data_IF_720245150760
#
_entry.id   IF_720245150760
#
_cell.length_a   1.000
_cell.length_b   1.000
_cell.length_c   1.000
_cell.angle_alpha   90.00
_cell.angle_beta   90.00
_cell.angle_gamma   90.00
#
_symmetry.space_group_name_H-M   'P 1'
#
loop_
_entity.id
_entity.type
_entity.pdbx_description
1 polymer ?
#
# COMPACT_ATOMS: atom_id res chain seq x y z
N UNK A 1 -6.30 26.74 -5.05
CA UNK A 1 -5.90 25.83 -4.60
C UNK A 1 -5.69 25.45 -3.65
N UNK A 2 -6.39 24.16 -2.16
CA UNK A 2 -5.68 24.06 -1.09
C UNK A 2 -4.65 23.11 -1.49
N UNK A 3 -3.91 23.86 -0.35
CA UNK A 3 -2.36 22.55 -0.40
C UNK A 3 -2.85 21.63 0.39
N UNK A 4 -2.12 20.76 -0.56
CA UNK A 4 -2.25 19.34 -0.21
C UNK A 4 -1.09 19.16 0.80
N UNK A 5 -1.59 18.60 2.26
CA UNK A 5 -0.88 18.36 4.08
C UNK A 5 -0.24 16.98 3.45
N UNK A 6 0.84 17.11 2.81
CA UNK A 6 1.65 16.01 3.30
C UNK A 6 1.77 15.79 4.81
N UNK A 7 1.12 14.65 5.18
CA UNK A 7 1.14 14.24 6.70
C UNK A 7 1.58 12.64 6.91
N UNK A 8 1.15 11.67 7.72
CA UNK A 8 1.51 10.42 7.77
C UNK A 8 0.20 10.36 7.30
N UNK A 9 0.31 9.11 6.11
CA UNK A 9 -1.09 8.31 6.24
C UNK A 9 -1.67 7.10 7.65
N UNK A 10 -2.36 7.21 7.98
CA UNK A 10 -3.10 6.72 8.72
C UNK A 10 -4.18 5.45 8.74
N UNK A 11 -4.00 4.41 8.84
CA UNK A 11 -5.48 3.63 9.04
C UNK A 11 -6.13 3.77 9.53
N UNK A 12 -7.82 4.01 9.30
CA UNK A 12 -9.36 4.81 9.87
C UNK A 12 -9.51 4.42 11.99
N UNK A 13 -8.60 3.80 12.38
CA UNK A 13 -8.40 3.26 13.60
C UNK A 13 -7.08 4.22 14.47
N UNK A 14 -6.55 4.96 13.43
CA UNK A 14 -4.93 5.95 14.29
C UNK A 14 -3.93 4.75 14.50
N UNK A 15 -3.29 5.29 15.22
CA UNK A 15 -1.91 4.42 15.64
C UNK A 15 -2.48 3.35 16.96
N UNK A 16 -4.14 2.86 17.02
CA UNK A 16 -4.13 1.51 17.66
C UNK A 16 -3.53 0.13 17.13
N UNK A 17 -3.85 -0.68 18.35
CA UNK A 17 -3.08 -1.77 18.09
C UNK A 17 -4.01 -2.50 16.64
N UNK A 18 -3.20 -3.55 15.67
CA UNK A 18 -3.85 -4.08 14.50
C UNK A 18 -3.24 -5.35 14.52
N UNK A 19 -3.87 -6.39 16.11
CA UNK A 19 -3.88 -7.92 16.09
C UNK A 19 -4.15 -8.47 15.52
N UNK A 20 -3.79 -9.57 14.70
CA UNK A 20 -2.06 -9.91 15.16
C UNK A 20 -1.48 -9.51 14.36
N UNK A 21 -1.69 -8.96 13.37
CA UNK A 21 -0.45 -7.92 12.17
C UNK A 21 0.61 -7.14 13.26
N UNK A 22 0.12 -6.13 14.10
CA UNK A 22 0.98 -5.39 14.94
C UNK A 22 0.43 -4.80 15.54
N UNK A 23 1.61 -4.68 16.71
CA UNK A 23 1.22 -4.05 18.15
C UNK A 23 1.26 -2.09 18.12
N UNK A 24 0.53 -2.12 19.14
CA UNK A 24 0.59 -0.81 19.33
C UNK A 24 2.09 0.49 19.10
N UNK A 25 2.96 -0.73 19.42
CA UNK A 25 4.18 0.32 19.41
C UNK A 25 4.70 0.04 18.01
N UNK A 26 4.31 -1.23 17.35
CA UNK A 26 4.63 -1.36 16.01
C UNK A 26 3.87 -0.21 14.91
N UNK A 27 2.93 -0.08 15.25
CA UNK A 27 2.15 1.07 14.81
C UNK A 27 2.76 2.34 14.71
N UNK A 28 2.93 2.49 15.77
CA UNK A 28 3.36 3.76 16.16
C UNK A 28 4.90 4.53 15.85
N UNK A 29 5.43 3.52 15.71
CA UNK A 29 7.11 3.69 14.94
C UNK A 29 6.75 3.84 13.75
N UNK A 30 5.72 2.67 12.92
CA UNK A 30 5.71 2.98 11.64
C UNK A 30 5.05 3.98 11.05
N UNK A 31 4.33 4.97 11.34
CA UNK A 31 3.25 5.69 11.28
C UNK A 31 4.25 7.14 11.36
N UNK A 32 4.72 7.13 13.10
CA UNK A 32 5.30 8.28 13.16
C UNK A 32 6.63 8.64 13.13
N UNK A 33 7.33 7.69 13.11
CA UNK A 33 9.35 7.39 12.90
C UNK A 33 9.41 7.26 11.44
N UNK A 34 8.63 5.84 10.63
CA UNK A 34 9.04 6.09 9.34
C UNK A 34 8.42 7.10 8.36
N UNK A 35 7.07 6.68 8.56
CA UNK A 35 6.68 7.76 7.33
C UNK A 35 6.70 9.06 7.67
N UNK A 36 6.52 9.32 8.90
CA UNK A 36 6.51 10.97 10.10
C UNK A 36 7.94 11.44 8.95
N UNK A 37 9.00 10.56 9.02
CA UNK A 37 10.44 11.03 8.35
C UNK A 37 10.41 11.41 6.98
N UNK A 38 9.21 10.51 5.74
CA UNK A 38 9.65 10.93 4.60
C UNK A 38 8.79 12.12 4.53
N UNK A 39 7.47 12.12 4.89
CA UNK A 39 6.58 13.39 5.25
C UNK A 39 7.38 14.30 5.25
N UNK A 40 8.51 14.57 6.45
CA UNK A 40 9.19 15.55 6.85
C UNK A 40 10.35 16.12 5.60
N UNK A 41 10.85 14.98 5.35
CA UNK A 41 11.81 14.89 4.31
C UNK A 41 11.32 15.44 2.65
N UNK A 42 10.43 14.88 2.51
CA UNK A 42 9.27 15.05 0.97
C UNK A 42 9.29 16.50 1.29
N UNK A 43 8.76 17.28 2.41
CA UNK A 43 8.10 19.00 2.55
C UNK A 43 9.58 19.87 2.02
N UNK A 44 10.59 19.74 2.87
CA UNK A 44 11.98 20.26 2.35
C UNK A 44 12.27 19.94 1.22
N UNK A 45 11.87 19.27 0.54
CA UNK A 45 12.70 18.45 -0.88
C UNK A 45 11.62 19.16 -1.88
N UNK A 46 10.48 19.70 -1.69
CA UNK A 46 9.56 19.93 -2.56
C UNK A 46 9.61 22.20 -2.44
N UNK A 47 9.59 22.30 -1.08
CA UNK A 47 9.72 23.45 -0.38
C UNK A 47 9.36 24.85 -1.97
N UNK A 48 10.63 24.52 -2.55
CA UNK A 48 11.06 25.52 -3.88
C UNK A 48 9.91 25.26 -4.74
N UNK A 49 8.72 24.26 -5.05
CA UNK A 49 8.06 24.20 -6.26
C UNK A 49 6.20 23.56 -6.10
N UNK A 50 6.05 25.10 -5.84
CA UNK A 50 4.48 25.01 -5.30
C UNK A 50 3.94 24.36 -6.17
N UNK A 51 3.33 24.21 -7.10
CA UNK A 51 2.79 22.81 -8.21
C UNK A 51 3.03 21.13 -7.35
N UNK A 52 4.17 21.44 -6.71
CA UNK A 52 3.75 20.01 -5.95
C UNK A 52 3.33 19.56 -5.07
N UNK A 53 3.30 20.91 -3.98
CA UNK A 53 2.27 20.83 -3.05
C UNK A 53 0.82 20.96 -3.28
N UNK A 54 0.44 20.71 -4.07
CA UNK A 54 -1.51 20.60 -4.91
C UNK A 54 -1.15 18.94 -4.97
N UNK A 55 -0.15 18.04 -5.06
CA UNK A 55 -0.54 17.00 -5.75
C UNK A 55 -0.74 15.89 -4.29
N UNK A 56 -0.76 14.68 -4.69
CA UNK A 56 -0.89 13.93 -3.62
C UNK A 56 0.56 13.02 -3.90
N UNK A 57 0.82 12.41 -2.49
CA UNK A 57 2.30 12.11 -2.58
C UNK A 57 2.81 10.93 -4.22
N UNK A 58 1.35 10.14 -4.39
CA UNK A 58 1.86 9.07 -5.66
C UNK A 58 2.07 9.86 -6.51
N UNK A 59 0.97 10.66 -7.30
CA UNK A 59 1.47 12.31 -7.86
C UNK A 59 2.54 12.58 -8.31
N UNK A 60 3.05 13.05 -6.68
CA UNK A 60 4.45 14.11 -6.30
C UNK A 60 5.50 12.53 -7.19
N UNK A 61 5.41 11.72 -6.48
CA UNK A 61 6.42 10.02 -6.93
C UNK A 61 6.37 9.93 -8.68
N UNK A 62 5.35 10.06 -8.87
CA UNK A 62 4.94 9.83 -10.65
C UNK A 62 5.52 10.94 -11.47
N UNK A 63 5.45 12.42 -11.48
CA UNK A 63 6.30 13.56 -11.72
C UNK A 63 7.51 14.32 -11.28
N UNK A 64 7.64 13.04 -10.16
CA UNK A 64 9.30 13.74 -9.88
C UNK A 64 10.41 13.76 -11.23
N UNK A 65 10.05 13.19 -12.44
CA UNK A 65 11.33 12.98 -13.41
C UNK A 65 10.91 15.08 -14.06
N UNK A 66 10.04 15.52 -13.32
CA UNK A 66 9.88 17.18 -13.90
C UNK A 66 10.64 17.79 -12.98
N UNK A 67 10.97 17.36 -11.75
CA UNK A 67 12.09 18.26 -11.02
C UNK A 67 13.39 18.23 -11.19
N UNK A 68 14.52 19.46 -10.93
CA UNK A 68 15.76 19.17 -10.75
C UNK A 68 16.59 17.84 -10.93
N UNK A 69 17.52 17.03 -11.36
CA UNK A 69 18.18 15.66 -11.37
C UNK A 69 18.82 15.80 -10.08
N UNK A 70 19.16 16.74 -9.32
CA UNK A 70 19.48 16.76 -7.93
C UNK A 70 18.96 16.00 -6.92
N UNK A 71 17.91 16.67 -6.91
CA UNK A 71 16.32 16.24 -6.02
C UNK A 71 15.69 14.83 -6.30
N UNK A 72 15.61 14.72 -7.48
CA UNK A 72 14.82 14.12 -8.14
C UNK A 72 14.76 12.61 -7.48
N UNK A 73 15.92 11.85 -7.52
CA UNK A 73 15.71 10.53 -6.78
C UNK A 73 14.97 10.56 -5.14
N UNK A 74 15.84 11.99 -4.58
CA UNK A 74 15.39 11.86 -2.98
C UNK A 74 13.55 12.00 -2.89
N UNK A 75 13.21 12.80 -4.02
CA UNK A 75 11.74 13.53 -3.96
C UNK A 75 10.81 11.81 -4.27
N UNK A 76 11.22 11.08 -5.43
CA UNK A 76 11.01 10.09 -5.76
C UNK A 76 10.72 8.43 -4.42
N UNK A 77 11.90 8.48 -3.81
CA UNK A 77 12.34 7.70 -2.34
C UNK A 77 11.07 8.25 -1.83
N UNK A 78 11.42 9.64 -1.00
CA UNK A 78 9.99 10.11 -0.15
C UNK A 78 8.55 10.37 -0.75
N UNK A 79 8.58 10.27 -1.52
CA UNK A 79 7.17 10.20 -1.91
C UNK A 79 6.08 9.25 -2.41
N UNK A 80 7.22 8.40 -3.03
CA UNK A 80 7.04 7.17 -2.33
C UNK A 80 6.57 5.89 -1.42
N UNK A 81 7.78 6.44 -0.89
CA UNK A 81 7.38 5.66 0.31
C UNK A 81 5.88 6.34 1.20
N UNK A 82 5.70 7.33 1.02
CA UNK A 82 4.35 8.07 1.75
C UNK A 82 2.79 7.08 0.74
N UNK A 83 3.11 6.92 -0.42
CA UNK A 83 1.91 6.48 -1.41
C UNK A 83 2.37 4.86 -1.02
N UNK A 84 2.97 4.38 -0.72
CA UNK A 84 3.37 2.69 -0.50
C UNK A 84 2.76 2.75 0.64
N UNK A 85 2.71 3.27 2.13
CA UNK A 85 2.32 3.45 2.91
C UNK A 85 0.73 3.39 3.18
N UNK A 86 0.49 4.81 2.40
CA UNK A 86 -1.42 4.94 2.11
C UNK A 86 -1.64 3.87 1.79
N UNK A 87 -1.78 3.15 0.35
CA UNK A 87 -1.86 1.68 -0.04
C UNK A 87 -1.83 0.58 0.99
N UNK A 88 -0.68 0.56 2.14
CA UNK A 88 -0.53 -0.12 3.17
C UNK A 88 -1.78 -0.08 4.36
N UNK A 89 -1.77 1.49 4.65
CA UNK A 89 -2.98 1.71 5.90
C UNK A 89 -4.30 1.67 5.44
N UNK A 90 -4.77 1.33 3.86
CA UNK A 90 -5.97 1.88 3.33
C UNK A 90 -7.18 1.33 3.69
N UNK A 91 -7.17 -0.27 4.10
CA UNK A 91 -8.09 -0.88 4.67
C UNK A 91 -7.83 -1.87 5.49
N UNK A 92 -6.32 -1.50 6.38
CA UNK A 92 -6.43 -1.89 7.98
C UNK A 92 -7.89 -1.89 8.72
N UNK A 93 -8.01 -2.90 9.32
CA UNK A 93 -9.32 -2.80 10.88
C UNK A 93 -8.59 -3.06 11.97
N UNK A 94 -9.22 -2.77 13.10
CA UNK A 94 -8.40 -2.78 14.06
C UNK A 94 -9.04 -3.80 14.91
N UNK A 95 -10.47 -4.78 14.64
CA UNK A 95 -11.12 -5.52 14.99
C UNK A 95 -10.40 -6.96 15.21
N UNK A 96 -10.63 -7.80 16.04
CA UNK A 96 -10.09 -9.25 16.43
C UNK A 96 -10.81 -10.07 15.17
N UNK A 97 -12.06 -9.40 14.70
CA UNK A 97 -12.64 -10.52 13.88
C UNK A 97 -12.37 -10.77 12.56
N UNK A 98 -11.80 -12.21 11.85
CA UNK A 98 -11.66 -11.90 10.97
C UNK A 98 -12.49 -11.74 9.58
N UNK A 99 -12.11 -10.93 8.91
CA UNK A 99 -12.97 -10.71 7.43
C UNK A 99 -12.60 -11.32 6.37
N UNK A 100 -13.31 -11.85 5.49
CA UNK A 100 -13.55 -12.90 4.40
C UNK A 100 -13.97 -11.88 3.26
N UNK A 101 -13.19 -11.85 1.73
CA UNK A 101 -13.81 -11.28 0.75
C UNK A 101 -15.41 -11.57 0.78
N UNK A 102 -16.29 -10.59 0.58
CA UNK A 102 -17.80 -11.05 -0.05
C UNK A 102 -17.81 -11.63 -1.83
N UNK A 103 -19.13 -11.80 -1.89
CA UNK A 103 -19.49 -13.07 -2.90
C UNK A 103 -18.77 -11.85 -4.38
N UNK A 104 -18.89 -10.73 -4.02
CA UNK A 104 -18.35 -9.92 -5.58
C UNK A 104 -17.39 -9.89 -5.68
N UNK A 105 -16.31 -9.50 -4.31
CA UNK A 105 -14.60 -9.27 -4.20
C UNK A 105 -13.98 -11.02 -4.70
N UNK A 106 -14.87 -12.09 -4.09
CA UNK A 106 -14.46 -13.51 -4.15
C UNK A 106 -14.70 -14.23 -5.74
N UNK A 107 -15.54 -13.78 -6.72
CA UNK A 107 -15.83 -13.52 -7.98
C UNK A 107 -14.78 -13.15 -8.91
N UNK A 108 -14.13 -11.41 -8.33
CA UNK A 108 -13.48 -11.02 -9.17
C UNK A 108 -11.97 -11.83 -8.81
N UNK A 109 -11.49 -12.29 -7.46
CA UNK A 109 -10.12 -13.07 -7.21
C UNK A 109 -10.47 -14.29 -8.10
N UNK A 110 -11.67 -15.14 -8.18
CA UNK A 110 -11.74 -16.37 -8.67
C UNK A 110 -11.25 -16.17 -10.18
N UNK A 111 -11.87 -15.03 -11.12
CA UNK A 111 -11.57 -14.74 -12.10
C UNK A 111 -9.92 -14.42 -12.42
N UNK A 112 -9.34 -14.18 -11.69
CA UNK A 112 -8.09 -13.66 -11.69
C UNK A 112 -6.95 -14.38 -11.42
N UNK A 113 -7.06 -15.47 -10.34
CA UNK A 113 -6.30 -16.23 -9.46
C UNK A 113 -6.68 -17.86 -9.45
N UNK A 114 -7.98 -18.00 -10.30
CA UNK A 114 -8.79 -19.61 -10.20
C UNK A 114 -9.70 -19.56 -8.71
N UNK A 115 -9.05 -19.15 -7.84
CA UNK A 115 -9.96 -19.08 -6.45
C UNK A 115 -9.54 -17.75 -5.34
N UNK A 116 -10.35 -18.04 -4.70
CA UNK A 116 -10.03 -16.68 -2.71
C UNK A 116 -8.82 -17.50 -2.49
N UNK A 117 -9.04 -19.02 -2.11
CA UNK A 117 -8.30 -19.81 -1.68
C UNK A 117 -6.44 -19.74 -2.66
N UNK A 118 -6.96 -19.89 -3.75
CA UNK A 118 -5.74 -19.52 -4.87
C UNK A 118 -4.65 -18.25 -4.48
N UNK A 119 -5.60 -17.50 -4.58
CA UNK A 119 -5.28 -15.80 -4.27
C UNK A 119 -4.06 -15.99 -2.77
N UNK A 120 -5.06 -16.53 -1.66
CA UNK A 120 -4.47 -16.06 -0.45
C UNK A 120 -2.95 -17.08 -0.38
N UNK A 121 -3.09 -18.36 -1.22
CA UNK A 121 -2.10 -18.87 -1.28
C UNK A 121 -1.16 -18.11 -2.01
N UNK A 122 -1.26 -18.12 -3.00
CA UNK A 122 0.18 -17.11 -4.22
C UNK A 122 0.46 -15.99 -3.20
N UNK A 123 -0.78 -15.33 -2.87
CA UNK A 123 0.13 -13.83 -1.89
C UNK A 123 1.31 -13.80 -0.92
N UNK A 124 0.70 -14.94 0.14
CA UNK A 124 2.29 -15.41 0.95
C UNK A 124 3.31 -16.10 0.36
N UNK A 125 2.89 -16.63 -0.64
CA UNK A 125 4.26 -17.43 -1.22
C UNK A 125 4.90 -16.24 -1.76
N UNK A 126 4.07 -15.54 -2.54
CA UNK A 126 5.19 -14.12 -3.52
C UNK A 126 5.52 -13.58 -2.05
N UNK A 127 4.82 -13.01 -1.36
CA UNK A 127 5.25 -11.98 0.15
C UNK A 127 6.90 -13.37 0.71
N UNK A 128 6.37 -14.47 0.84
CA UNK A 128 8.15 -15.22 1.20
C UNK A 128 8.87 -14.99 0.21
N UNK A 129 8.52 -15.47 -0.91
CA UNK A 129 9.82 -14.95 -2.10
C UNK A 129 10.70 -13.60 -2.03
N UNK A 130 10.06 -12.40 -1.64
CA UNK A 130 10.62 -10.88 -1.48
C UNK A 130 12.23 -11.45 -0.73
N UNK A 131 13.49 -10.97 -1.06
CA UNK A 131 14.29 -11.01 -0.44
C UNK A 131 14.74 -9.51 0.22
N UNK A 132 14.46 -8.49 -0.63
CA UNK A 132 14.83 -7.30 -0.10
C UNK A 132 13.29 -6.67 -0.02
N UNK A 133 14.13 -5.27 0.90
CA UNK A 133 12.62 -4.56 1.66
C UNK A 133 11.75 -4.14 -0.24
N UNK A 134 10.71 -3.70 0.68
CA UNK A 134 9.69 -3.39 -1.21
C UNK A 134 8.36 -3.71 -0.56
N UNK A 135 7.63 -3.59 -2.03
CA UNK A 135 6.08 -4.38 -1.44
C UNK A 135 5.62 -4.75 -2.43
N UNK A 136 4.46 -6.16 -1.96
CA UNK A 136 3.79 -6.34 -2.26
C UNK A 136 2.22 -6.24 -2.75
N UNK A 137 2.35 -5.93 -3.98
CA UNK A 137 0.94 -5.32 -4.16
C UNK A 137 0.10 -5.90 -4.97
N UNK A 138 -1.40 -5.58 -5.03
CA UNK A 138 -2.89 -5.93 -5.49
C UNK A 138 -3.29 -4.98 -6.49
N UNK A 139 -2.96 -5.04 -7.51
CA UNK A 139 -3.64 -4.47 -8.51
C UNK A 139 -4.35 -4.61 -9.78
N UNK A 140 -5.55 -3.68 -9.80
CA UNK A 140 -6.26 -3.68 -11.14
C UNK A 140 -5.81 -3.39 -12.28
N UNK A 141 -6.01 -4.21 -13.32
CA UNK A 141 -5.48 -3.71 -14.86
C UNK A 141 -6.44 -2.72 -15.71
N UNK A 142 -5.90 -1.41 -15.67
CA UNK A 142 -6.88 -0.33 -16.22
C UNK A 142 -6.99 -0.19 -18.09
N UNK A 143 -6.80 -1.51 -18.34
CA UNK A 143 -7.45 -1.93 -19.98
C UNK A 143 -8.99 -2.74 -20.39
N UNK A 144 -9.19 -3.34 -19.12
CA UNK A 144 -10.20 -4.77 -19.33
C UNK A 144 -10.91 -3.75 -18.91
N UNK A 145 -12.72 -4.46 -19.52
CA UNK A 145 -14.07 -4.11 -19.36
C UNK A 145 -14.41 -5.05 -18.56
N UNK A 146 -13.43 -5.73 -18.10
CA UNK A 146 -13.41 -6.90 -16.78
C UNK A 146 -12.74 -6.44 -15.91
N UNK A 147 -12.93 -6.53 -15.00
CA UNK A 147 -12.08 -6.42 -13.73
C UNK A 147 -11.22 -7.08 -13.41
N UNK A 148 -9.67 -7.21 -13.50
CA UNK A 148 -8.78 -8.53 -13.33
C UNK A 148 -7.71 -8.07 -12.26
N UNK A 149 -7.79 -8.73 -11.52
CA UNK A 149 -6.69 -8.79 -9.88
C UNK A 149 -4.90 -8.89 -10.58
N UNK A 150 -3.76 -8.25 -10.43
CA UNK A 150 -2.77 -8.87 -10.55
C UNK A 150 -2.13 -8.76 -9.06
N UNK A 151 -1.01 -9.78 -9.13
CA UNK A 151 -0.08 -9.26 -8.14
C UNK A 151 1.26 -8.39 -9.27
N UNK A 152 1.75 -7.99 -8.55
CA UNK A 152 3.59 -6.69 -8.48
C UNK A 152 3.84 -6.72 -7.66
N UNK A 153 5.34 -6.74 -7.42
CA UNK A 153 6.13 -6.68 -6.62
C UNK A 153 7.35 -5.20 -7.05
N UNK A 154 7.65 -4.51 -6.15
CA UNK A 154 8.74 -3.56 -6.10
C UNK A 154 9.69 -3.43 -5.18
N UNK A 155 10.51 -2.85 -5.58
CA UNK A 155 11.92 -2.84 -4.27
C UNK A 155 11.87 -1.11 -3.96
N UNK A 156 11.99 -1.70 -2.82
CA UNK A 156 11.96 0.17 -1.81
C UNK A 156 10.74 0.65 -1.75
N UNK A 157 10.62 1.61 -2.11
CA UNK A 157 9.33 2.62 -2.66
C UNK A 157 9.01 3.22 -3.96
N UNK A 158 8.85 1.72 -4.70
CA UNK A 158 8.68 2.65 -6.04
C UNK A 158 7.30 1.67 -5.62
N UNK A 159 6.82 2.30 -7.15
CA UNK A 159 5.12 2.06 -7.09
C UNK A 159 4.69 1.53 -8.30
N UNK A 160 4.25 0.25 -8.76
CA UNK A 160 3.59 -0.49 -9.62
C UNK A 160 3.84 0.45 -10.77
N UNK A 161 4.67 -0.39 -11.90
CA UNK A 161 4.60 0.99 -13.70
C UNK A 161 2.72 0.34 -13.98
N UNK A 162 2.93 1.26 -14.93
CA UNK A 162 1.35 0.98 -15.77
C UNK A 162 1.91 -0.07 -16.89
N UNK A 163 0.48 -0.71 -16.30
CA UNK A 163 -0.95 -0.34 -16.99
C UNK A 163 -1.18 -0.92 -15.61
N UNK A 164 -0.80 -0.61 -14.61
CA UNK A 164 -1.14 -1.37 -12.93
C UNK A 164 -1.98 0.26 -12.08
N UNK A 165 -3.03 -0.68 -11.73
CA UNK A 165 -3.23 1.17 -11.07
C UNK A 165 -3.59 -0.21 -9.24
N UNK A 166 -2.55 0.98 -8.89
CA UNK A 166 -2.63 -0.05 -7.32
C UNK A 166 -3.76 0.27 -6.21
N UNK A 167 -4.23 -1.30 -5.96
CA UNK A 167 -5.58 -0.94 -4.98
C UNK A 167 -4.71 -1.32 -3.51
N UNK A 168 -4.28 -2.37 -3.22
CA UNK A 168 -3.64 -2.25 -1.81
C UNK A 168 -2.42 -2.50 -1.95
N UNK A 169 -1.51 -2.48 -1.09
CA UNK A 169 0.05 -3.02 -0.83
C UNK A 169 0.06 -3.80 0.69
N UNK A 170 1.20 -4.97 0.60
CA UNK A 170 1.56 -5.03 1.79
C UNK A 170 3.12 -5.14 1.81
N UNK A 171 3.19 -3.85 3.15
CA UNK A 171 4.87 -3.42 3.89
C UNK A 171 5.75 -4.83 3.48
N UNK A 172 6.89 -5.14 3.12
CA UNK A 172 7.99 -6.34 3.08
C UNK A 172 9.12 -5.29 3.85
N UNK A 173 9.09 -4.43 4.02
CA UNK A 173 10.33 -3.58 4.66
C UNK A 173 10.30 -4.48 6.43
N UNK A 174 11.75 -4.92 7.06
CA UNK A 174 11.65 -5.23 8.17
C UNK A 174 10.74 -4.38 9.86
N UNK A 175 10.65 -3.21 9.58
CA UNK A 175 10.36 -2.56 10.14
C UNK A 175 8.66 -3.08 10.37
N UNK A 176 7.84 -3.76 9.61
CA UNK A 176 6.67 -3.85 9.72
C UNK A 176 6.19 -5.24 10.17
N UNK A 177 7.24 -5.88 10.03
CA UNK A 177 6.80 -7.30 10.67
C UNK A 177 7.98 -8.16 11.25
N UNK A 178 8.89 -7.55 11.48
CA UNK A 178 10.28 -8.36 12.45
C UNK A 178 10.19 -8.67 13.59
N UNK A 179 9.28 -7.38 14.37
CA UNK A 179 9.24 -7.73 15.64
C UNK A 179 8.68 -8.22 16.38
N UNK A 180 7.12 -9.50 15.15
CA UNK A 180 6.07 -10.41 15.46
C UNK A 180 6.44 -11.42 15.13
N UNK A 181 6.59 -11.71 13.76
CA UNK A 181 6.86 -12.43 12.83
C UNK A 181 7.95 -12.82 12.19
N UNK A 182 9.49 -12.26 13.25
CA UNK A 182 10.66 -12.72 12.91
C UNK A 182 10.76 -12.76 11.44
N UNK A 183 11.53 -13.83 10.80
CA UNK A 183 11.45 -14.20 9.27
C UNK A 183 10.15 -14.48 8.89
N UNK A 184 9.39 -15.29 9.79
CA UNK A 184 8.26 -15.75 8.81
C UNK A 184 6.90 -14.43 8.06
N UNK A 185 7.58 -14.17 6.52
CA UNK A 185 7.06 -13.12 6.24
C UNK A 185 5.19 -14.15 5.42
N UNK A 186 5.53 -15.30 5.45
CA UNK A 186 4.16 -16.00 5.05
C UNK A 186 3.25 -15.52 6.41
N UNK A 187 3.58 -15.83 7.45
CA UNK A 187 2.65 -15.80 8.43
C UNK A 187 2.20 -13.96 8.44
N UNK A 188 3.26 -13.41 8.52
CA UNK A 188 3.33 -11.75 8.35
C UNK A 188 1.97 -11.27 7.59
N UNK A 189 2.08 -12.11 5.93
CA UNK A 189 1.11 -11.66 4.70
C UNK A 189 -0.26 -12.78 5.13
N UNK A 190 -0.41 -13.52 6.01
CA UNK A 190 -1.33 -14.32 6.79
C UNK A 190 -2.43 -13.11 7.40
N UNK A 191 -1.41 -12.69 8.18
CA UNK A 191 -1.89 -11.77 9.34
C UNK A 191 -2.64 -10.78 8.82
N UNK A 192 -1.89 -10.03 7.77
CA UNK A 192 -2.31 -9.02 7.26
C UNK A 192 -3.64 -9.02 6.01
N UNK A 193 -4.10 -9.95 5.53
CA UNK A 193 -5.36 -10.29 4.75
C UNK A 193 -5.71 -10.56 5.84
N UNK A 194 -6.42 -10.80 6.79
CA UNK A 194 -6.83 -11.01 7.89
C UNK A 194 -7.48 -9.94 8.35
N UNK A 195 -6.73 -8.86 8.36
CA UNK A 195 -7.16 -7.62 8.75
C UNK A 195 -7.32 -6.33 7.53
N UNK A 196 -7.77 -6.78 6.64
CA UNK A 196 -8.72 -6.53 5.26
C UNK A 196 -10.04 -5.86 5.33
N UNK A 197 -10.17 -5.00 5.36
CA UNK A 197 -11.44 -4.80 5.21
C UNK A 197 -11.75 -4.98 3.38
N UNK A 198 -12.35 -5.83 3.60
CA UNK A 198 -13.11 -6.61 2.16
C UNK A 198 -14.25 -5.66 1.33
N UNK A 199 -14.93 -5.45 2.43
CA UNK A 199 -15.98 -4.36 2.03
C UNK A 199 -15.75 -3.08 1.26
N UNK A 200 -14.61 -2.60 2.27
CA UNK A 200 -13.93 -0.88 1.41
C UNK A 200 -13.57 -1.72 0.26
N UNK A 201 -12.66 -2.63 0.16
CA UNK A 201 -12.02 -3.56 -1.17
C UNK A 201 -13.03 -3.38 -2.16
N UNK A 202 -14.04 -3.88 -1.99
CA UNK A 202 -15.42 -4.07 -2.78
C UNK A 202 -15.76 -2.45 -3.32
N UNK A 203 -15.88 -1.77 -2.24
CA UNK A 203 -16.63 -0.33 -2.45
C UNK A 203 -15.20 0.46 -3.84
N UNK A 204 -14.06 0.01 -3.45
CA UNK A 204 -13.02 1.00 -4.42
C UNK A 204 -13.34 0.24 -6.56
N UNK A 205 -13.71 -1.66 -6.16
CA UNK A 205 -13.59 -1.87 -7.42
C UNK A 205 -14.66 -1.05 -7.67
N UNK A 206 -15.59 -1.22 -7.25
CA UNK A 206 -17.25 -0.57 -7.92
C UNK A 206 -17.20 0.63 -8.64
N UNK A 207 -16.25 1.25 -7.66
CA UNK A 207 -16.29 2.96 -8.35
C UNK A 207 -15.33 2.99 -9.08
N UNK A 208 -14.04 2.05 -9.57
CA UNK A 208 -13.36 1.55 -10.59
C UNK A 208 -13.83 1.35 -11.88
N UNK A 209 -14.98 0.37 -11.45
CA UNK A 209 -15.69 -0.10 -12.68
C UNK A 209 -16.93 0.93 -13.43
N UNK A 210 -17.51 1.66 -12.43
CA UNK A 210 -18.38 2.72 -12.85
C UNK A 210 -17.78 4.14 -13.22
N UNK A 211 -16.29 4.11 -13.02
CA UNK A 211 -15.64 5.57 -13.51
C UNK A 211 -15.22 5.61 -14.64
N UNK A 212 -14.93 4.22 -15.79
CA UNK A 212 -14.19 3.82 -17.06
C UNK A 212 -15.04 3.89 -17.45
#
# INVERSE_FOLDING_TARGET
>A
MERYRITPPQPAFGCGACLPLADRQTMDVHIHVIVGRLCADLRVLIDGFPVMHTLEAEEICRRAFQLPRLIREDVRFSAGGIACHEYYFRYLMADEEEHLPGDRVSEVLRRSFGSADSFFYIFREEAKRMQTGGFLWLCTESRSHVTRLRLASTRGYDLPPAPYLPLLSLDLWEHAYINRFGEDRRAYADAFLRRLNWDAVDATLTARECGG
#
